data_IF_208638825378
#
_entry.id   IF_208638825378
#
_cell.length_a   1.000
_cell.length_b   1.000
_cell.length_c   1.000
_cell.angle_alpha   90.00
_cell.angle_beta   90.00
_cell.angle_gamma   90.00
#
_symmetry.space_group_name_H-M   'P 1'
#
loop_
_entity.id
_entity.type
_entity.pdbx_description
1 polymer ?
#
# COMPACT_ATOMS: atom_id res chain seq x y z
N UNK A 1 14.14 -5.91 2.56
CA UNK A 1 14.42 -6.23 1.04
C UNK A 1 15.04 -7.59 1.18
N UNK A 2 15.84 -8.34 1.94
CA UNK A 2 16.86 -9.81 1.65
C UNK A 2 15.45 -10.14 1.37
N UNK A 3 14.73 -10.51 2.40
CA UNK A 3 13.63 -11.60 2.54
C UNK A 3 12.76 -12.11 1.42
N UNK A 4 12.53 -10.44 1.43
CA UNK A 4 11.91 -9.96 -0.31
C UNK A 4 12.17 -10.60 -1.79
N UNK A 5 13.54 -10.17 -1.56
CA UNK A 5 14.44 -10.63 -3.10
C UNK A 5 14.13 -12.29 -2.87
N UNK A 6 14.77 -12.77 -1.78
CA UNK A 6 14.69 -14.30 -1.00
C UNK A 6 13.24 -15.07 -1.72
N UNK A 7 12.27 -14.36 -1.45
CA UNK A 7 10.75 -15.07 -1.97
C UNK A 7 10.70 -14.57 -3.16
N UNK A 8 10.79 -13.68 -4.08
CA UNK A 8 10.88 -13.16 -5.09
C UNK A 8 11.72 -14.00 -5.96
N UNK A 9 12.85 -14.68 -5.96
CA UNK A 9 13.01 -15.41 -6.61
C UNK A 9 12.25 -17.09 -7.09
N UNK A 10 12.05 -17.24 -6.59
CA UNK A 10 10.80 -18.41 -6.57
C UNK A 10 9.46 -17.82 -7.37
N UNK A 11 9.12 -17.05 -6.99
CA UNK A 11 7.75 -16.31 -7.45
C UNK A 11 7.70 -15.98 -8.82
N UNK A 12 9.06 -15.80 -9.24
CA UNK A 12 9.62 -15.79 -10.66
C UNK A 12 8.74 -16.58 -11.77
N UNK A 13 9.25 -17.89 -11.12
CA UNK A 13 8.88 -19.12 -12.31
C UNK A 13 7.68 -19.36 -12.09
N UNK A 14 6.49 -18.98 -11.51
CA UNK A 14 4.89 -18.98 -11.84
C UNK A 14 4.22 -17.89 -11.88
N UNK A 15 3.53 -18.67 -12.90
CA UNK A 15 2.68 -17.16 -13.65
C UNK A 15 1.49 -17.16 -13.48
N UNK A 16 0.85 -16.83 -13.64
CA UNK A 16 -0.72 -16.31 -13.59
C UNK A 16 -1.77 -16.58 -12.40
N UNK A 17 -2.46 -17.25 -12.70
CA UNK A 17 -3.64 -18.00 -11.34
C UNK A 17 -2.71 -18.78 -10.67
N UNK A 18 -1.57 -19.44 -10.49
CA UNK A 18 -0.70 -20.58 -9.96
C UNK A 18 -0.07 -19.45 -9.10
N UNK A 19 0.67 -18.11 -9.27
CA UNK A 19 0.94 -17.64 -8.55
C UNK A 19 0.55 -16.49 -7.19
N UNK A 20 -1.27 -16.32 -7.77
CA UNK A 20 -2.24 -16.02 -7.04
C UNK A 20 -2.42 -17.17 -6.12
N UNK A 21 -2.80 -17.95 -5.87
CA UNK A 21 -3.14 -19.37 -5.06
C UNK A 21 -1.65 -19.55 -4.61
N UNK A 22 -0.71 -19.45 -4.92
CA UNK A 22 0.58 -19.38 -4.05
C UNK A 22 0.97 -18.33 -2.63
N UNK A 23 0.17 -17.25 -3.56
CA UNK A 23 0.22 -15.89 -2.65
C UNK A 23 -0.74 -15.75 -1.23
N UNK A 24 -1.76 -16.70 -1.57
CA UNK A 24 -3.21 -16.96 -1.05
C UNK A 24 -2.23 -18.11 0.15
N UNK A 25 -2.01 -18.95 -0.23
CA UNK A 25 -1.64 -20.05 0.24
C UNK A 25 -0.07 -19.38 1.78
N UNK A 26 0.53 -18.56 1.44
CA UNK A 26 1.56 -17.70 1.70
C UNK A 26 0.65 -16.96 2.93
N UNK A 27 -0.26 -16.35 2.69
CA UNK A 27 -0.78 -15.43 3.83
C UNK A 27 -1.61 -16.25 4.68
N UNK A 28 -2.31 -17.29 3.90
CA UNK A 28 -3.14 -18.31 5.45
C UNK A 28 -2.18 -19.06 6.11
N UNK A 29 -0.80 -19.33 5.74
CA UNK A 29 0.04 -20.68 6.26
C UNK A 29 1.21 -19.72 7.31
N UNK A 30 1.42 -18.03 6.81
CA UNK A 30 2.84 -17.39 7.29
C UNK A 30 2.46 -17.37 9.06
N UNK A 31 1.27 -16.97 9.77
CA UNK A 31 1.37 -16.60 11.03
C UNK A 31 1.21 -18.08 11.37
N UNK A 32 0.51 -19.28 11.22
CA UNK A 32 0.80 -20.33 11.69
C UNK A 32 2.10 -21.12 11.54
N UNK A 33 3.42 -20.96 10.25
CA UNK A 33 4.22 -20.70 10.69
C UNK A 33 5.41 -19.94 11.61
N UNK A 34 5.04 -18.74 11.67
CA UNK A 34 5.17 -18.53 12.65
C UNK A 34 5.19 -18.45 14.38
N UNK A 35 3.71 -19.20 14.64
CA UNK A 35 3.52 -19.76 16.15
C UNK A 35 4.27 -20.78 16.02
N UNK A 36 4.76 -21.52 14.79
CA UNK A 36 5.18 -23.13 15.11
C UNK A 36 6.86 -22.74 15.58
N UNK A 37 7.29 -21.44 15.25
CA UNK A 37 8.69 -21.15 14.92
C UNK A 37 9.02 -20.77 16.60
N UNK A 38 8.65 -21.04 17.78
CA UNK A 38 8.26 -20.51 18.88
C UNK A 38 9.63 -20.08 19.46
N UNK A 39 10.82 -20.69 19.16
CA UNK A 39 12.30 -20.19 19.77
C UNK A 39 12.43 -18.89 18.88
N UNK A 40 11.97 -18.46 17.91
CA UNK A 40 12.23 -17.33 17.23
C UNK A 40 11.61 -16.34 17.36
N UNK A 41 10.12 -16.41 17.63
CA UNK A 41 9.26 -15.27 17.27
C UNK A 41 8.09 -14.94 18.78
N UNK A 42 8.34 -16.48 19.83
CA UNK A 42 7.26 -16.18 20.99
C UNK A 42 6.75 -17.09 20.57
N UNK A 43 6.02 -17.59 19.68
CA UNK A 43 5.12 -18.18 19.16
C UNK A 43 3.67 -17.48 19.42
N UNK A 44 2.63 -17.79 19.80
CA UNK A 44 1.12 -17.66 20.24
C UNK A 44 1.36 -16.57 21.00
N UNK A 45 2.53 -16.66 21.97
CA UNK A 45 2.58 -15.35 22.65
C UNK A 45 2.98 -14.10 22.07
N UNK A 46 4.15 -14.55 21.34
CA UNK A 46 4.37 -12.90 20.37
C UNK A 46 5.78 -12.94 21.37
N UNK A 47 6.47 -11.88 20.47
CA UNK A 47 7.70 -11.40 20.58
C UNK A 47 7.36 -9.96 21.78
N UNK A 48 7.85 -9.84 22.81
CA UNK A 48 8.02 -8.99 23.56
C UNK A 48 9.17 -8.26 23.19
N UNK A 49 8.72 -6.69 22.32
CA UNK A 49 10.23 -5.83 21.97
C UNK A 49 10.47 -5.53 23.32
N UNK A 50 11.47 -6.27 24.00
CA UNK A 50 12.19 -5.84 25.29
C UNK A 50 13.30 -4.95 25.27
N UNK A 51 13.44 -4.03 25.13
CA UNK A 51 15.06 -3.19 24.92
C UNK A 51 15.24 -2.91 26.74
N UNK A 52 16.66 -2.92 26.99
CA UNK A 52 17.37 -3.04 28.17
C UNK A 52 17.43 -1.68 28.11
N UNK A 53 16.19 -1.34 29.34
CA UNK A 53 16.85 0.09 29.52
C UNK A 53 17.67 0.24 31.20
N UNK A 54 18.74 1.33 31.06
CA UNK A 54 18.74 1.74 32.12
C UNK A 54 18.15 2.62 33.09
N UNK A 55 17.21 1.85 33.89
CA UNK A 55 16.22 2.32 34.30
C UNK A 55 15.16 1.52 35.20
N UNK A 56 15.16 0.42 34.80
CA UNK A 56 14.10 -0.47 35.01
C UNK A 56 13.97 -0.96 37.25
N UNK A 57 13.35 -0.32 37.64
CA UNK A 57 13.46 -1.01 38.83
C UNK A 57 13.83 -2.09 39.32
N UNK A 58 14.72 -2.86 39.72
CA UNK A 58 15.43 -4.03 39.85
C UNK A 58 14.43 -5.22 40.84
N UNK A 59 13.67 -5.55 39.72
CA UNK A 59 12.99 -6.76 40.13
C UNK A 59 11.79 -7.03 39.03
N UNK A 60 11.50 -6.05 38.19
CA UNK A 60 10.39 -6.37 37.20
C UNK A 60 11.11 -7.03 35.84
N UNK A 61 10.71 -8.18 35.43
CA UNK A 61 11.63 -8.76 34.18
C UNK A 61 11.17 -8.37 32.70
N UNK A 62 9.68 -7.48 33.20
CA UNK A 62 9.24 -6.94 31.87
C UNK A 62 8.67 -5.67 31.61
N UNK A 63 9.35 -5.05 31.06
CA UNK A 63 8.55 -3.31 31.37
C UNK A 63 9.40 -2.71 29.96
N UNK A 64 7.59 -2.53 29.14
CA UNK A 64 7.20 -2.12 27.90
C UNK A 64 8.01 -1.29 27.70
N UNK A 65 8.39 -1.02 26.10
CA UNK A 65 9.72 -0.16 25.35
C UNK A 65 8.78 1.13 25.77
N UNK A 66 9.12 2.30 26.50
CA UNK A 66 8.72 3.66 26.41
C UNK A 66 9.47 4.09 25.51
N UNK A 67 9.04 4.29 24.23
CA UNK A 67 9.38 5.15 23.08
C UNK A 67 9.49 6.51 23.53
N UNK A 68 9.80 7.31 24.87
CA UNK A 68 9.75 8.65 25.33
C UNK A 68 10.52 9.64 23.84
N UNK A 69 10.21 10.66 24.05
CA UNK A 69 10.47 11.98 23.23
C UNK A 69 12.02 12.09 23.40
N UNK A 70 13.11 11.77 22.23
CA UNK A 70 13.88 12.68 22.68
C UNK A 70 14.55 14.37 22.81
N UNK A 71 13.04 14.58 22.63
CA UNK A 71 13.13 15.87 22.51
C UNK A 71 12.62 16.46 23.56
N UNK A 72 12.43 16.97 24.89
CA UNK A 72 11.39 17.08 25.96
C UNK A 72 10.30 17.87 25.56
N UNK A 73 9.23 17.60 26.25
CA UNK A 73 8.25 18.35 26.09
C UNK A 73 7.28 18.09 25.34
N UNK A 74 7.24 16.80 23.92
CA UNK A 74 6.11 16.12 23.84
C UNK A 74 5.62 15.04 24.18
N UNK A 75 4.32 15.06 24.15
CA UNK A 75 3.73 13.76 24.64
C UNK A 75 3.98 12.52 24.54
N UNK A 76 3.55 11.44 25.04
CA UNK A 76 4.50 10.12 24.13
C UNK A 76 3.41 9.87 22.73
N UNK A 77 2.38 10.00 22.43
CA UNK A 77 1.35 9.79 21.12
C UNK A 77 1.59 10.87 20.22
N UNK A 78 1.67 12.01 20.12
CA UNK A 78 2.41 13.22 19.86
C UNK A 78 3.71 12.66 19.30
N UNK A 79 4.90 12.24 19.66
CA UNK A 79 5.92 12.11 19.36
C UNK A 79 5.85 10.70 18.23
N UNK A 80 5.25 9.37 18.80
CA UNK A 80 4.66 8.61 17.53
C UNK A 80 3.91 8.64 16.58
N UNK A 81 3.37 9.68 16.66
CA UNK A 81 2.49 10.46 15.71
C UNK A 81 3.24 11.04 14.37
N UNK A 82 4.25 11.72 15.02
CA UNK A 82 5.53 12.92 14.08
C UNK A 82 6.33 12.08 13.75
N UNK A 83 6.59 10.68 14.66
CA UNK A 83 7.54 9.65 14.27
C UNK A 83 6.92 8.55 12.39
N UNK A 84 5.75 8.65 12.72
CA UNK A 84 5.02 7.68 11.70
C UNK A 84 4.67 8.48 10.67
N UNK A 85 4.21 9.82 10.88
CA UNK A 85 4.54 10.73 9.58
C UNK A 85 5.29 11.14 9.03
N UNK A 86 6.71 11.23 9.36
CA UNK A 86 7.63 11.28 8.87
C UNK A 86 8.19 10.26 8.03
N UNK A 87 8.26 9.20 8.65
CA UNK A 87 8.44 7.59 8.05
C UNK A 87 7.26 7.89 6.96
N UNK A 88 6.57 8.12 7.05
CA UNK A 88 5.47 7.91 6.05
C UNK A 88 5.44 8.78 4.57
N UNK A 89 6.03 10.27 4.81
CA UNK A 89 6.46 11.05 4.08
C UNK A 89 7.85 10.55 3.66
N UNK A 90 8.91 10.09 4.25
CA UNK A 90 9.63 9.80 3.65
C UNK A 90 9.36 8.41 2.28
N UNK A 91 9.14 7.32 2.59
CA UNK A 91 8.11 6.59 2.07
C UNK A 91 7.40 6.72 0.59
N UNK A 92 6.77 8.17 0.42
CA UNK A 92 6.23 8.07 -0.53
C UNK A 92 7.17 9.12 -1.20
N UNK A 93 7.65 10.08 -0.62
CA UNK A 93 8.87 10.25 -1.41
C UNK A 93 10.08 9.86 -2.04
N UNK A 94 10.16 8.33 -1.47
CA UNK A 94 11.14 7.33 -2.12
C UNK A 94 10.24 7.10 -3.34
N UNK A 95 8.88 6.53 -3.20
CA UNK A 95 8.26 5.99 -3.90
C UNK A 95 7.85 6.68 -5.09
N UNK A 96 7.64 7.89 -4.96
CA UNK A 96 7.64 8.89 -5.96
C UNK A 96 8.65 8.70 -7.02
N UNK A 97 10.16 9.36 -6.01
CA UNK A 97 10.91 9.14 -6.87
C UNK A 97 11.76 7.66 -7.80
N UNK A 98 11.16 6.94 -7.35
CA UNK A 98 11.18 5.51 -7.56
C UNK A 98 10.58 5.39 -9.18
N UNK A 99 9.32 5.59 -9.01
CA UNK A 99 8.17 5.69 -10.29
C UNK A 99 8.37 6.63 -11.46
N UNK A 100 9.56 7.62 -11.38
CA UNK A 100 9.37 8.60 -12.04
C UNK A 100 10.90 8.42 -12.61
N UNK A 101 12.14 7.46 -11.72
CA UNK A 101 13.08 6.92 -12.33
C UNK A 101 13.56 5.65 -13.84
N UNK A 102 14.23 5.54 -14.20
CA UNK A 102 14.31 4.57 -14.67
C UNK A 102 14.02 3.10 -14.86
N UNK A 103 13.89 2.88 -13.33
CA UNK A 103 12.88 1.38 -12.60
C UNK A 103 11.88 1.58 -12.35
N UNK A 104 11.19 3.02 -12.70
CA UNK A 104 9.77 2.94 -12.81
C UNK A 104 9.16 2.98 -14.50
N UNK A 105 10.21 3.56 -15.65
CA UNK A 105 9.47 3.48 -16.67
C UNK A 105 9.51 1.87 -17.08
N UNK A 106 10.74 0.97 -16.47
CA UNK A 106 10.74 -0.20 -16.91
C UNK A 106 9.50 -1.19 -16.11
N UNK A 107 9.54 -0.49 -15.11
CA UNK A 107 7.95 -1.61 -14.69
C UNK A 107 6.55 -1.27 -15.42
N UNK A 108 6.64 0.04 -15.96
CA UNK A 108 5.03 0.07 -16.92
C UNK A 108 5.80 -0.58 -18.58
N UNK A 109 6.77 -0.08 -18.56
CA UNK A 109 6.99 -1.20 -20.23
C UNK A 109 6.54 -2.94 -19.58
N UNK A 110 7.02 -3.21 -18.41
CA UNK A 110 6.87 -4.99 -18.23
C UNK A 110 5.34 -4.89 -17.71
N UNK A 111 4.73 -4.40 -17.24
CA UNK A 111 3.11 -4.19 -17.37
C UNK A 111 2.53 -4.16 -18.49
N UNK A 112 2.85 -3.40 -19.78
CA UNK A 112 2.36 -3.52 -20.85
C UNK A 112 2.21 -4.54 -21.58
N UNK A 113 3.27 -5.16 -21.74
CA UNK A 113 3.64 -6.27 -22.77
C UNK A 113 5.53 -6.81 -21.93
N UNK A 114 5.38 -8.33 -21.50
CA UNK A 114 6.84 -8.81 -20.96
C UNK A 114 7.78 -9.27 -21.95
N UNK A 115 6.79 -9.61 -22.76
CA UNK A 115 7.69 -10.02 -24.05
C UNK A 115 8.23 -8.91 -24.85
N UNK A 116 7.67 -7.86 -24.98
CA UNK A 116 7.86 -6.43 -25.87
C UNK A 116 8.84 -5.49 -24.62
N UNK A 117 8.71 -6.23 -23.54
CA UNK A 117 9.86 -5.54 -22.71
C UNK A 117 11.25 -5.76 -22.93
N UNK A 118 11.41 -7.28 -23.07
CA UNK A 118 12.39 -8.11 -23.13
C UNK A 118 13.33 -8.09 -24.25
N UNK A 119 12.33 -8.05 -25.67
CA UNK A 119 13.41 -7.46 -27.01
C UNK A 119 13.58 -6.35 -26.57
N UNK A 120 13.08 -5.14 -25.89
CA UNK A 120 13.50 -3.95 -25.77
C UNK A 120 14.66 -3.76 -24.73
N UNK A 121 15.47 -4.95 -24.34
CA UNK A 121 16.70 -4.85 -23.55
C UNK A 121 16.46 -4.90 -22.00
N UNK A 122 15.06 -5.04 -21.24
CA UNK A 122 15.10 -4.95 -20.10
C UNK A 122 15.07 -6.71 -19.53
N UNK A 123 16.10 -6.19 -18.37
CA UNK A 123 16.02 -7.72 -17.90
C UNK A 123 14.72 -7.68 -17.54
N UNK A 124 13.54 -8.14 -17.17
CA UNK A 124 12.00 -8.83 -17.02
C UNK A 124 12.09 -9.11 -14.90
N UNK A 125 13.04 -10.07 -15.45
CA UNK A 125 13.64 -11.05 -13.69
C UNK A 125 14.25 -9.75 -12.90
N UNK A 126 14.81 -9.84 -13.45
CA UNK A 126 15.72 -8.64 -12.32
C UNK A 126 14.86 -7.36 -12.10
N UNK A 127 13.93 -7.12 -12.29
CA UNK A 127 13.62 -5.59 -12.57
C UNK A 127 12.39 -6.15 -11.42
N UNK A 128 11.62 -7.25 -11.72
CA UNK A 128 10.35 -7.99 -10.79
C UNK A 128 11.15 -8.56 -9.24
N UNK A 129 12.12 -8.84 -9.37
CA UNK A 129 13.25 -9.34 -8.10
C UNK A 129 13.01 -7.99 -7.28
N UNK A 130 13.72 -7.24 -7.69
CA UNK A 130 13.72 -5.60 -7.11
C UNK A 130 12.77 -5.08 -6.59
N UNK A 131 12.00 -4.89 -7.40
CA UNK A 131 10.29 -4.21 -7.05
C UNK A 131 9.79 -5.06 -6.07
N UNK A 132 9.96 -6.07 -5.90
CA UNK A 132 9.51 -7.42 -4.69
C UNK A 132 10.02 -7.14 -3.81
N UNK A 133 11.79 -6.85 -3.39
CA UNK A 133 12.57 -6.77 -2.26
C UNK A 133 12.16 -5.10 -2.06
N UNK A 134 11.79 -4.16 -2.64
CA UNK A 134 11.65 -3.01 -2.37
C UNK A 134 10.23 -3.03 -1.45
N UNK A 135 9.20 -3.39 -2.25
CA UNK A 135 7.76 -3.85 -1.95
C UNK A 135 7.83 -3.94 -0.27
N UNK A 136 8.15 -5.65 -0.50
CA UNK A 136 8.54 -6.29 1.34
C UNK A 136 9.44 -5.55 2.19
N UNK A 137 9.97 -4.23 2.02
CA UNK A 137 10.79 -3.32 2.89
C UNK A 137 10.08 -2.17 3.18
N UNK A 138 9.20 -1.78 2.11
CA UNK A 138 8.14 -0.76 2.77
C UNK A 138 7.06 -1.58 3.64
N UNK A 139 6.43 -2.79 2.94
CA UNK A 139 5.32 -3.38 3.86
C UNK A 139 5.92 -3.87 5.25
N UNK A 140 7.43 -4.23 5.26
CA UNK A 140 8.28 -4.72 6.45
C UNK A 140 8.57 -3.36 7.46
N UNK A 141 7.84 -2.14 7.04
CA UNK A 141 8.72 -0.72 7.71
C UNK A 141 6.98 -0.76 8.32
N UNK A 142 6.11 -0.58 7.55
CA UNK A 142 4.48 -0.16 8.17
C UNK A 142 4.02 -1.69 8.73
N UNK A 143 4.52 -2.99 8.91
CA UNK A 143 4.41 -3.77 10.13
C UNK A 143 5.01 -3.08 11.20
N UNK A 144 6.69 -2.62 11.07
CA UNK A 144 7.21 -2.20 12.49
C UNK A 144 6.71 -0.91 12.84
N UNK A 145 6.14 -0.08 12.18
CA UNK A 145 5.19 0.69 12.77
C UNK A 145 4.13 0.49 13.42
N UNK A 146 3.53 -0.26 12.82
CA UNK A 146 2.09 -1.23 13.72
C UNK A 146 2.47 -1.52 14.87
N UNK A 147 3.46 -2.33 14.97
CA UNK A 147 4.04 -2.80 16.20
C UNK A 147 4.27 -1.73 17.20
N UNK A 148 5.00 -0.47 16.75
CA UNK A 148 5.04 0.31 17.91
C UNK A 148 3.85 0.97 18.03
N UNK A 149 3.34 1.54 17.43
CA UNK A 149 1.90 2.49 17.39
C UNK A 149 0.81 1.84 17.98
N UNK A 150 0.99 0.14 18.57
CA UNK A 150 -0.44 -0.19 19.09
C UNK A 150 -0.24 -0.28 20.78
N UNK A 151 0.49 0.15 21.08
CA UNK A 151 1.03 0.38 22.28
C UNK A 151 1.44 -1.16 23.58
N UNK A 152 1.51 -1.87 22.94
CA UNK A 152 1.15 -3.36 23.70
C UNK A 152 3.30 -3.66 23.29
N UNK A 153 3.89 -4.22 24.06
CA UNK A 153 4.87 -4.87 23.72
C UNK A 153 5.17 -5.75 22.89
N UNK A 154 3.91 -6.22 22.43
CA UNK A 154 3.80 -7.71 22.46
C UNK A 154 3.40 -7.92 20.85
N UNK A 155 4.14 -8.50 19.99
CA UNK A 155 3.17 -8.20 18.12
C UNK A 155 3.02 -10.55 18.01
N UNK A 156 1.87 -10.26 18.23
CA UNK A 156 1.28 -11.49 18.07
C UNK A 156 0.79 -11.83 16.36
N UNK A 157 1.34 -12.92 16.56
CA UNK A 157 1.39 -13.26 14.91
C UNK A 157 -1.16 -13.77 14.60
N UNK A 158 -1.26 -14.24 15.66
CA UNK A 158 -2.80 -14.26 15.26
C UNK A 158 -3.81 -12.71 14.81
N UNK A 159 -3.07 -11.46 15.48
CA UNK A 159 -3.42 -10.87 14.74
C UNK A 159 -3.38 -10.33 13.27
N UNK A 160 -2.49 -10.70 12.38
CA UNK A 160 -2.17 -10.63 11.01
C UNK A 160 -2.80 -11.62 10.30
N UNK A 161 -4.63 -11.93 10.51
CA UNK A 161 -5.08 -12.62 9.81
C UNK A 161 -5.59 -12.35 7.98
N UNK A 162 -5.79 -13.38 7.60
CA UNK A 162 -6.04 -13.49 5.62
C UNK A 162 -6.96 -11.79 5.68
N UNK A 163 -8.37 -11.60 6.78
CA UNK A 163 -9.06 -10.68 6.86
C UNK A 163 -8.80 -8.90 6.74
N UNK A 164 -7.49 -8.94 8.02
CA UNK A 164 -6.57 -7.80 7.85
C UNK A 164 -6.09 -7.93 6.61
N UNK A 165 -4.90 -8.44 5.45
CA UNK A 165 -4.76 -8.35 4.17
C UNK A 165 -5.78 -7.39 3.32
N UNK A 166 -7.29 -8.63 3.56
CA UNK A 166 -8.19 -8.44 2.36
C UNK A 166 -8.65 -6.65 2.92
N UNK A 167 -8.21 -6.33 3.88
CA UNK A 167 -8.61 -4.93 4.63
C UNK A 167 -8.09 -3.42 3.54
N UNK A 168 -6.46 -4.11 3.88
CA UNK A 168 -5.29 -3.06 3.61
C UNK A 168 -5.51 -3.53 2.09
N UNK A 169 -5.94 -4.53 1.17
CA UNK A 169 -6.02 -4.45 -0.36
C UNK A 169 -6.97 -3.16 -0.19
N UNK A 170 -8.50 -3.27 0.35
CA UNK A 170 -9.73 -2.54 0.16
C UNK A 170 -9.11 -1.41 0.19
N UNK A 171 -8.49 -1.29 0.95
CA UNK A 171 -8.04 0.26 1.52
C UNK A 171 -7.45 1.07 0.31
N UNK A 172 -6.24 -0.27 -0.18
CA UNK A 172 -5.63 0.18 -1.63
C UNK A 172 -6.27 0.85 -2.53
N UNK A 173 -7.55 -0.43 -2.67
CA UNK A 173 -8.28 -0.53 -4.35
C UNK A 173 -9.12 0.93 -3.91
N UNK A 174 -9.84 1.42 -3.41
CA UNK A 174 -10.29 2.75 -2.52
C UNK A 174 -10.12 3.24 -3.32
N UNK A 175 -8.69 3.90 -2.32
CA UNK A 175 -8.17 4.82 -2.72
C UNK A 175 -7.47 5.26 -4.37
N UNK A 176 -7.17 3.80 -5.01
CA UNK A 176 -6.87 3.72 -6.27
C UNK A 176 -5.78 3.40 -6.52
N UNK A 177 -5.34 2.64 -6.59
CA UNK A 177 -3.79 1.27 -7.04
C UNK A 177 -3.51 1.67 -8.07
N UNK A 178 -3.89 2.56 -8.99
CA UNK A 178 -3.36 3.30 -10.09
C UNK A 178 -1.86 4.35 -10.61
N UNK A 179 -2.09 4.95 -8.75
CA UNK A 179 -1.51 6.15 -8.30
C UNK A 179 -0.77 6.36 -7.29
N UNK A 180 0.18 6.66 -6.87
CA UNK A 180 1.04 6.87 -5.91
C UNK A 180 0.06 7.76 -4.78
N UNK A 181 -0.65 8.55 -4.96
CA UNK A 181 -1.16 8.91 -3.43
C UNK A 181 -2.86 8.40 -3.39
N UNK A 182 -3.10 7.52 -4.08
CA UNK A 182 -4.68 6.57 -3.93
C UNK A 182 -4.40 5.79 -2.98
N UNK A 183 -3.40 4.73 -2.35
CA UNK A 183 -2.96 4.39 -1.36
C UNK A 183 -3.02 4.84 -0.14
N UNK A 184 -2.84 6.24 -0.09
CA UNK A 184 -3.04 7.28 1.50
C UNK A 184 -4.14 7.75 1.91
N UNK A 185 -5.09 8.40 0.65
CA UNK A 185 -6.07 8.39 0.54
C UNK A 185 -7.43 7.03 1.16
N UNK A 186 -7.21 6.03 0.39
CA UNK A 186 -7.65 5.10 1.01
C UNK A 186 -7.67 4.33 2.39
N UNK A 187 -6.13 4.62 2.76
CA UNK A 187 -5.70 4.14 4.27
C UNK A 187 -6.70 5.42 5.01
N UNK A 188 -6.68 6.79 4.63
CA UNK A 188 -7.45 7.76 5.43
C UNK A 188 -8.53 7.34 5.72
N UNK A 189 -9.68 6.95 4.26
CA UNK A 189 -10.60 6.72 4.20
C UNK A 189 -11.06 5.61 5.59
N UNK A 190 -9.84 4.28 5.51
CA UNK A 190 -10.20 3.09 5.88
C UNK A 190 -10.50 3.32 7.64
N UNK A 191 -9.40 4.42 7.48
CA UNK A 191 -9.20 4.63 9.13
C UNK A 191 -9.98 5.27 9.03
N UNK A 192 -10.83 6.40 8.96
CA UNK A 192 -11.66 6.91 9.63
C UNK A 192 -13.16 6.49 9.33
N UNK A 193 -13.14 5.26 9.05
CA UNK A 193 -14.35 4.07 8.78
C UNK A 193 -14.24 3.54 10.02
N UNK A 194 -12.80 2.89 10.23
CA UNK A 194 -13.09 2.05 11.21
C UNK A 194 -12.93 2.97 12.88
N UNK A 195 -12.17 3.82 12.78
CA UNK A 195 -12.06 4.81 13.99
C UNK A 195 -13.06 5.77 14.72
N UNK A 196 -14.04 6.31 13.65
CA UNK A 196 -15.27 6.96 13.76
C UNK A 196 -16.26 6.86 13.54
N UNK A 197 -16.23 6.08 12.47
CA UNK A 197 -17.90 5.65 12.20
C UNK A 197 -18.29 4.07 12.47
N UNK A 198 -16.99 3.58 13.12
CA UNK A 198 -17.08 2.00 13.50
C UNK A 198 -17.54 2.35 15.01
N UNK A 199 -17.35 2.84 15.66
CA UNK A 199 -17.78 2.94 16.97
C UNK A 199 -19.37 3.76 17.37
N UNK A 200 -19.74 4.69 16.58
CA UNK A 200 -21.08 5.19 16.55
C UNK A 200 -22.01 4.62 15.57
N UNK A 201 -22.05 3.30 15.21
CA UNK A 201 -22.84 2.45 14.49
C UNK A 201 -23.33 2.00 15.72
N UNK A 202 -24.74 1.85 15.57
CA UNK A 202 -25.89 1.22 16.81
C UNK A 202 -25.28 -0.41 16.99
N UNK A 203 -25.23 -1.03 18.16
CA UNK A 203 -24.47 -2.13 18.30
C UNK A 203 -24.52 -3.52 18.00
N UNK A 204 -26.07 -3.25 17.20
CA UNK A 204 -26.68 -4.36 16.25
C UNK A 204 -25.46 -4.49 15.14
N UNK A 205 -24.97 -3.79 14.80
CA UNK A 205 -24.21 -3.72 13.53
C UNK A 205 -22.17 -3.75 13.89
N UNK A 206 -21.74 -4.48 15.12
CA UNK A 206 -20.44 -4.38 15.69
C UNK A 206 -20.23 -5.49 15.44
N UNK A 207 -20.88 -6.32 15.18
CA UNK A 207 -20.28 -7.69 14.49
C UNK A 207 -20.39 -7.67 12.38
N UNK A 208 -21.40 -6.41 12.21
CA UNK A 208 -22.02 -6.63 10.58
C UNK A 208 -20.55 -5.56 9.82
N UNK A 209 -19.21 -4.87 10.65
CA UNK A 209 -18.51 -4.45 10.02
C UNK A 209 -17.86 -4.99 9.12
N UNK A 210 -17.43 -6.01 9.02
CA UNK A 210 -16.56 -6.67 7.83
C UNK A 210 -17.62 -7.11 6.67
N UNK A 211 -19.04 -7.22 6.99
CA UNK A 211 -20.19 -7.44 5.76
C UNK A 211 -20.31 -6.05 5.14
N UNK A 212 -20.39 -4.72 5.98
CA UNK A 212 -20.55 -3.49 5.82
C UNK A 212 -19.60 -3.11 4.80
N UNK A 213 -17.89 -3.34 5.28
CA UNK A 213 -17.11 -2.93 4.35
C UNK A 213 -16.73 -3.54 2.92
N UNK A 214 -17.11 -4.85 3.11
CA UNK A 214 -17.32 -5.87 2.18
C UNK A 214 -18.45 -5.45 0.75
N UNK A 215 -19.79 -4.84 1.29
CA UNK A 215 -20.52 -4.11 0.30
C UNK A 215 -19.98 -2.70 -0.23
N UNK A 216 -19.20 -1.76 1.22
CA UNK A 216 -19.05 -1.13 0.11
C UNK A 216 -17.78 -0.50 -0.81
N UNK A 217 -16.78 -1.79 -0.51
CA UNK A 217 -15.89 -2.41 -1.58
C UNK A 217 -16.56 -2.78 -3.11
N UNK A 218 -17.60 -3.56 -3.02
CA UNK A 218 -18.24 -4.38 -3.73
C UNK A 218 -18.55 -2.74 -4.69
N UNK A 219 -19.48 -2.12 -4.20
CA UNK A 219 -19.69 -0.88 -5.02
C UNK A 219 -18.64 -0.08 -5.00
N UNK A 220 -17.36 0.30 -4.69
CA UNK A 220 -16.57 0.82 -4.99
C UNK A 220 -16.16 0.01 -6.30
N UNK A 221 -15.94 -0.64 -6.23
CA UNK A 221 -15.37 -1.69 -7.60
C UNK A 221 -15.82 -1.50 -8.52
N UNK A 222 -17.68 -1.40 -8.54
CA UNK A 222 -18.80 -1.36 -9.33
C UNK A 222 -18.90 0.35 -10.25
N UNK A 223 -18.71 1.30 -8.78
CA UNK A 223 -18.92 2.73 -9.51
C UNK A 223 -18.05 3.34 -9.84
N UNK A 224 -16.07 2.84 -9.59
CA UNK A 224 -15.19 3.46 -9.09
C UNK A 224 -13.82 3.00 -9.13
N UNK A 225 -13.88 1.94 -10.70
CA UNK A 225 -12.89 0.94 -10.61
C UNK A 225 -11.30 1.51 -10.74
N UNK A 226 -10.86 3.02 -10.84
CA UNK A 226 -9.81 3.78 -10.91
C UNK A 226 -9.58 4.34 -9.05
N UNK A 227 -10.45 4.12 -8.34
CA UNK A 227 -10.19 4.72 -7.42
C UNK A 227 -10.94 5.78 -7.12
N UNK A 228 -10.97 6.55 -5.91
CA UNK A 228 -11.30 8.07 -5.73
C UNK A 228 -10.28 9.07 -6.46
N UNK A 229 -9.03 8.72 -6.34
CA UNK A 229 -7.86 9.65 -6.97
C UNK A 229 -8.05 10.04 -8.82
N UNK A 230 -8.55 8.18 -9.30
CA UNK A 230 -8.11 8.16 -10.57
C UNK A 230 -9.93 8.67 -11.20
N UNK A 231 -11.03 9.06 -11.00
CA UNK A 231 -11.89 9.98 -10.71
C UNK A 231 -11.70 11.20 -10.86
N UNK A 232 -11.25 11.48 -9.57
CA UNK A 232 -10.97 12.89 -9.60
C UNK A 232 -10.08 13.13 -10.71
N UNK A 233 -8.99 12.54 -11.38
CA UNK A 233 -8.14 13.01 -12.98
C UNK A 233 -8.91 13.55 -13.86
N UNK A 234 -10.01 11.62 -13.89
CA UNK A 234 -10.35 11.97 -15.20
C UNK A 234 -11.34 13.44 -15.31
N UNK A 235 -12.45 13.89 -14.01
CA UNK A 235 -13.33 14.62 -13.87
C UNK A 235 -12.55 15.81 -14.25
N UNK A 236 -11.45 16.28 -13.76
CA UNK A 236 -10.37 17.27 -13.92
C UNK A 236 -9.77 17.23 -15.40
N UNK A 237 -9.67 16.16 -16.51
CA UNK A 237 -9.37 16.17 -17.32
C UNK A 237 -10.31 16.62 -18.29
N UNK A 238 -11.49 16.08 -18.21
CA UNK A 238 -12.87 16.08 -18.91
C UNK A 238 -13.48 18.05 -18.70
N UNK A 239 -13.11 18.42 -17.37
CA UNK A 239 -12.88 20.04 -17.55
C UNK A 239 -12.25 20.40 -17.91
N UNK A 240 -11.24 20.27 -18.07
CA UNK A 240 -9.53 21.03 -18.74
C UNK A 240 -10.32 21.02 -20.33
N UNK A 241 -10.56 19.89 -20.70
CA UNK A 241 -10.62 19.81 -22.18
C UNK A 241 -12.23 20.57 -22.26
N UNK A 242 -12.89 20.89 -21.62
CA UNK A 242 -14.44 21.74 -21.67
C UNK A 242 -13.75 23.30 -21.98
N UNK A 243 -13.12 23.68 -21.58
CA UNK A 243 -12.15 25.30 -21.60
C UNK A 243 -11.53 25.67 -22.37
N UNK A 244 -10.61 24.35 -23.18
CA UNK A 244 -9.97 25.18 -24.61
C UNK A 244 -10.60 24.82 -25.26
N UNK A 245 -11.85 23.94 -25.50
CA UNK A 245 -12.60 24.39 -26.24
C UNK A 245 -13.71 25.52 -27.22
N UNK A 246 -13.15 26.77 -26.53
CA UNK A 246 -13.89 27.71 -26.51
C UNK A 246 -13.25 29.08 -27.88
N UNK A 247 -12.58 28.36 -28.85
CA UNK A 247 -12.11 28.98 -29.83
C UNK A 247 -12.83 28.55 -31.40
N UNK A 248 -13.89 29.29 -31.29
CA UNK A 248 -14.49 29.18 -33.35
C UNK A 248 -12.87 29.42 -34.47
N UNK A 249 -12.50 28.46 -35.09
CA UNK A 249 -11.45 28.07 -35.86
C UNK A 249 -12.34 28.98 -37.05
N UNK A 250 -12.14 30.69 -37.31
CA UNK A 250 -12.70 31.13 -38.82
C UNK A 250 -12.53 30.32 -39.92
N UNK A 251 -13.17 29.77 -40.53
CA UNK A 251 -13.27 29.15 -41.51
C UNK A 251 -13.00 30.10 -42.97
N UNK A 252 -11.96 30.64 -42.94
CA UNK A 252 -11.56 31.60 -43.99
C UNK A 252 -11.09 30.88 -45.42
N UNK A 253 -12.48 31.09 -46.37
CA UNK A 253 -12.12 30.22 -47.37
C UNK A 253 -11.13 30.39 -48.31
N UNK A 254 -10.11 29.65 -49.73
CA UNK A 254 -9.36 29.54 -50.29
C UNK A 254 -10.11 28.16 -51.34
N UNK A 255 -10.87 29.10 -52.14
CA UNK A 255 -11.27 28.06 -53.37
C UNK A 255 -10.09 27.30 -53.94
N UNK A 256 -10.80 26.08 -54.39
CA UNK A 256 -9.47 25.24 -55.07
C UNK A 256 -9.36 26.09 -56.61
N UNK A 257 -8.07 26.46 -56.78
CA UNK A 257 -8.03 26.62 -58.05
C UNK A 257 -7.82 25.89 -58.77
N UNK A 258 -8.94 25.47 -60.23
CA UNK A 258 -8.88 24.62 -61.02
C UNK A 258 -7.54 24.75 -62.17
N UNK A 259 -6.58 23.34 -62.77
CA UNK A 259 -5.63 23.40 -63.57
C UNK A 259 -5.98 22.38 -64.40
N UNK A 260 -7.35 22.62 -65.55
CA UNK A 260 -6.94 22.16 -66.62
C UNK A 260 -5.80 21.63 -67.48
N UNK A 261 -5.34 20.80 -67.57
CA UNK A 261 -4.51 20.50 -69.22
C UNK A 261 -3.45 21.16 -69.74
N UNK A 262 -2.70 20.82 -70.79
CA UNK A 262 -2.82 19.83 -72.09
C UNK A 262 -2.28 18.24 -71.50
#
# INVERSE_FOLDING_TARGET
>A
FVAGVAIGLPALRIKGLYLALVTLAVAVLFPALVEQFSSLTGGGRGLALVVPQEGCPRGRPECPVRWESPFGGLENDQWRYFLALAITVVAFVLVANLVKSRVGRSLVAIRDNDIAAESSGINVSRTKIITFGVSAAIAGVGGGMLALLNGNPRVNPTSFTLLVSIYLLVAVVVGGASTVIGPAIGALVYGVFTDVIGPELPGRFENATPVILGVLLIIQMLVAPNGIVGQFKEIQAKMASRRSGGAPEVHNGATPVERDTP
#
